data_IF_770634648907
#
_entry.id   IF_770634648907
#
_cell.length_a   1.000
_cell.length_b   1.000
_cell.length_c   1.000
_cell.angle_alpha   90.00
_cell.angle_beta   90.00
_cell.angle_gamma   90.00
#
_symmetry.space_group_name_H-M   'P 1'
#
loop_
_entity.id
_entity.type
_entity.pdbx_description
1 polymer ?
#
# COMPACT_ATOMS: atom_id res chain seq x y z
N UNK A 1 24.95 43.65 11.60
CA UNK A 1 24.14 43.39 10.81
C UNK A 1 23.81 42.34 10.63
N UNK A 2 22.37 42.00 10.70
CA UNK A 2 21.76 40.38 10.28
C UNK A 2 22.53 39.32 9.42
N UNK A 3 22.66 38.02 9.03
CA UNK A 3 21.83 36.67 9.80
C UNK A 3 22.38 35.72 9.15
N UNK A 4 21.89 34.41 9.96
CA UNK A 4 22.38 32.90 9.46
C UNK A 4 21.22 33.21 8.43
N UNK A 5 20.97 31.59 8.40
CA UNK A 5 21.69 30.58 6.90
C UNK A 5 21.06 29.68 5.91
N UNK A 6 22.14 29.24 4.77
CA UNK A 6 20.51 28.75 3.65
C UNK A 6 21.45 27.99 2.81
N UNK A 7 21.32 26.82 3.05
CA UNK A 7 21.07 25.65 1.64
C UNK A 7 22.52 25.05 1.15
N UNK A 8 23.37 24.45 2.22
CA UNK A 8 24.09 23.29 1.05
C UNK A 8 23.18 22.15 0.62
N UNK A 9 23.09 22.81 -0.94
CA UNK A 9 22.40 21.84 -1.51
C UNK A 9 23.08 20.37 -1.76
N UNK A 10 22.79 19.09 -1.39
CA UNK A 10 23.53 18.16 -1.56
C UNK A 10 23.32 17.92 -3.17
N UNK A 11 24.51 18.48 -3.92
CA UNK A 11 24.55 17.93 -5.52
C UNK A 11 24.86 16.09 -5.29
N UNK A 12 24.08 15.46 -5.33
CA UNK A 12 24.50 14.13 -5.68
C UNK A 12 25.57 14.08 -6.55
N UNK A 13 26.38 14.22 -6.12
CA UNK A 13 28.21 13.33 -7.41
C UNK A 13 27.25 12.40 -7.37
N UNK A 14 27.76 11.98 -9.27
CA UNK A 14 27.87 10.46 -10.03
C UNK A 14 28.15 9.34 -9.42
N UNK A 15 28.58 7.76 -8.92
CA UNK A 15 28.65 7.44 -8.01
C UNK A 15 29.73 6.56 -8.91
N UNK A 16 29.98 6.78 -10.17
CA UNK A 16 31.38 5.85 -10.90
C UNK A 16 32.35 7.16 -11.02
N UNK A 17 32.00 8.48 -11.11
CA UNK A 17 33.14 9.64 -11.29
C UNK A 17 33.25 10.85 -10.92
N UNK A 18 33.00 10.70 -9.61
CA UNK A 18 33.24 11.78 -8.74
C UNK A 18 33.02 13.07 -9.39
N UNK A 19 32.19 13.72 -10.28
CA UNK A 19 32.17 14.53 -11.23
C UNK A 19 30.68 15.15 -10.94
N UNK A 20 30.42 16.48 -11.07
CA UNK A 20 28.54 17.06 -11.03
C UNK A 20 28.45 16.57 -12.71
N UNK A 21 27.30 16.06 -12.46
CA UNK A 21 26.56 15.55 -13.73
C UNK A 21 26.35 16.69 -14.77
N UNK A 22 27.14 16.36 -16.47
CA UNK A 22 26.76 17.65 -17.63
C UNK A 22 25.05 17.51 -17.31
N UNK A 23 24.56 19.25 -17.20
CA UNK A 23 23.32 19.49 -17.14
C UNK A 23 22.34 18.48 -18.34
N UNK A 24 23.22 18.26 -18.91
CA UNK A 24 22.22 17.19 -20.19
C UNK A 24 22.86 15.74 -19.90
N UNK A 25 22.75 14.80 -19.50
CA UNK A 25 23.02 13.89 -19.58
C UNK A 25 22.05 13.00 -20.55
N UNK A 26 22.20 12.92 -21.80
CA UNK A 26 20.98 12.06 -22.77
C UNK A 26 20.68 11.11 -22.27
N UNK A 27 22.05 9.98 -21.90
CA UNK A 27 21.93 8.70 -21.58
C UNK A 27 21.38 8.13 -19.89
N UNK A 28 21.07 9.23 -19.15
CA UNK A 28 20.42 9.04 -18.19
C UNK A 28 18.87 9.20 -17.81
N UNK A 29 18.84 7.84 -18.00
CA UNK A 29 16.93 7.38 -17.42
C UNK A 29 16.47 8.08 -16.24
N UNK A 30 17.51 8.77 -15.43
CA UNK A 30 16.40 8.97 -14.01
C UNK A 30 16.66 10.79 -14.33
N UNK A 31 17.25 11.27 -15.54
CA UNK A 31 16.70 12.66 -15.43
C UNK A 31 15.13 13.32 -15.77
N UNK A 32 14.81 13.87 -14.92
CA UNK A 32 13.48 14.32 -14.89
C UNK A 32 13.43 15.78 -14.80
N UNK A 33 13.26 16.70 -15.87
CA UNK A 33 13.42 18.50 -15.47
C UNK A 33 12.14 18.58 -14.60
N UNK A 34 12.70 19.38 -13.55
CA UNK A 34 12.04 20.18 -12.93
C UNK A 34 11.38 20.99 -13.81
N UNK A 35 9.69 21.12 -13.40
CA UNK A 35 8.88 22.31 -14.36
C UNK A 35 9.11 23.06 -14.14
N UNK A 36 10.00 24.00 -13.35
CA UNK A 36 10.28 25.18 -12.95
C UNK A 36 11.96 26.11 -13.03
N UNK A 37 12.19 25.57 -14.23
CA UNK A 37 13.56 26.21 -14.43
C UNK A 37 13.20 27.73 -15.45
N UNK A 38 12.58 28.33 -15.12
CA UNK A 38 13.00 29.69 -15.71
C UNK A 38 13.20 30.09 -17.70
N UNK A 39 12.15 29.53 -18.19
CA UNK A 39 11.79 29.75 -19.65
C UNK A 39 10.42 29.79 -19.60
N UNK A 40 9.93 31.27 -19.63
CA UNK A 40 8.63 31.44 -20.15
C UNK A 40 8.74 31.95 -21.84
N UNK A 41 8.90 31.45 -22.61
CA UNK A 41 9.08 31.62 -24.20
C UNK A 41 8.76 30.18 -24.79
N UNK A 42 7.66 30.25 -25.63
CA UNK A 42 7.09 29.40 -26.68
C UNK A 42 6.97 28.04 -26.22
N UNK A 43 5.71 27.74 -25.86
CA UNK A 43 4.86 26.43 -25.48
C UNK A 43 5.24 25.33 -27.19
N UNK A 44 6.50 24.68 -27.30
CA UNK A 44 7.10 23.57 -28.17
C UNK A 44 5.94 22.77 -27.82
N UNK A 45 5.20 22.11 -28.40
CA UNK A 45 4.79 20.75 -28.52
C UNK A 45 5.48 19.81 -27.72
N UNK A 46 5.11 19.10 -26.28
CA UNK A 46 5.86 18.06 -25.93
C UNK A 46 5.98 17.18 -27.11
N UNK A 47 7.39 16.55 -27.27
CA UNK A 47 7.74 15.58 -28.07
C UNK A 47 7.19 14.26 -27.43
N UNK A 48 6.27 13.19 -28.16
CA UNK A 48 5.80 11.61 -27.82
C UNK A 48 6.93 11.46 -26.65
N UNK A 49 8.37 11.05 -26.94
CA UNK A 49 9.65 11.00 -26.02
C UNK A 49 9.21 11.57 -24.70
N UNK A 50 9.50 12.78 -24.11
CA UNK A 50 9.18 13.73 -23.15
C UNK A 50 7.86 13.16 -22.54
N UNK A 51 6.89 12.85 -22.96
CA UNK A 51 5.58 12.59 -22.15
C UNK A 51 5.98 11.11 -21.24
N UNK A 52 6.46 10.71 -22.05
CA UNK A 52 6.75 8.70 -21.68
C UNK A 52 7.34 8.61 -20.60
N UNK A 53 8.75 9.78 -20.70
CA UNK A 53 9.68 9.84 -19.93
C UNK A 53 9.30 10.46 -18.16
N UNK A 54 8.38 11.61 -18.38
CA UNK A 54 7.67 11.97 -17.35
C UNK A 54 6.39 10.93 -16.74
N UNK A 55 5.82 10.81 -17.40
CA UNK A 55 5.02 9.24 -17.12
C UNK A 55 5.56 8.19 -16.48
N UNK A 56 7.28 7.56 -16.92
CA UNK A 56 7.61 6.42 -16.04
C UNK A 56 8.66 7.55 -15.07
N UNK A 57 8.93 8.44 -14.99
CA UNK A 57 9.31 9.03 -13.77
C UNK A 57 8.25 8.67 -12.30
N UNK A 58 7.20 9.16 -12.89
CA UNK A 58 5.75 9.45 -12.35
C UNK A 58 5.62 8.29 -11.27
N UNK A 59 5.67 6.77 -11.97
CA UNK A 59 5.34 5.48 -12.69
C UNK A 59 6.95 4.90 -11.02
N UNK A 60 7.61 5.23 -11.00
CA UNK A 60 8.77 5.02 -10.33
C UNK A 60 8.91 6.07 -9.34
N UNK A 61 8.44 7.04 -8.86
CA UNK A 61 7.71 7.86 -7.68
C UNK A 61 7.21 7.23 -6.77
N UNK A 62 5.92 6.55 -7.41
CA UNK A 62 4.85 5.90 -6.85
C UNK A 62 5.43 4.34 -6.14
N UNK A 63 6.23 4.06 -7.42
CA UNK A 63 6.81 2.46 -6.61
C UNK A 63 7.66 2.78 -5.60
N UNK A 64 8.68 3.69 -5.68
CA UNK A 64 9.35 3.92 -4.21
C UNK A 64 8.43 4.43 -3.19
N UNK A 65 7.99 5.23 -3.25
CA UNK A 65 6.64 5.40 -2.00
C UNK A 65 5.84 3.77 -1.46
N UNK A 66 5.79 3.01 -2.77
CA UNK A 66 5.25 1.43 -2.38
C UNK A 66 6.16 1.19 -1.38
N UNK A 67 7.37 1.00 -2.03
CA UNK A 67 8.62 0.60 -1.77
C UNK A 67 8.88 1.05 0.00
N UNK A 68 8.70 2.17 0.24
CA UNK A 68 9.03 2.46 1.96
C UNK A 68 7.53 2.33 2.71
N UNK A 69 6.73 1.94 1.73
CA UNK A 69 5.61 1.59 2.53
C UNK A 69 5.38 -0.39 2.86
N UNK A 70 6.20 -0.72 4.27
CA UNK A 70 6.33 -2.04 4.60
C UNK A 70 4.70 -2.50 4.61
N UNK A 71 4.46 -3.29 4.07
CA UNK A 71 2.51 -4.26 4.30
C UNK A 71 3.45 -5.45 4.96
N UNK A 72 2.92 -5.62 6.23
CA UNK A 72 3.40 -6.91 7.28
C UNK A 72 2.31 -7.48 7.32
N UNK A 73 2.37 -9.16 7.32
CA UNK A 73 1.33 -9.87 7.60
C UNK A 73 1.26 -9.99 8.86
N UNK A 74 0.60 -10.12 10.32
CA UNK A 74 0.83 -10.86 11.28
C UNK A 74 -0.26 -12.68 10.87
N UNK A 75 0.12 -13.45 11.86
CA UNK A 75 -0.76 -14.60 12.11
C UNK A 75 -1.51 -13.90 13.00
N UNK A 76 -2.39 -15.19 13.58
CA UNK A 76 -3.59 -15.06 14.22
C UNK A 76 -3.35 -14.95 15.78
N UNK A 77 -2.78 -15.01 16.05
CA UNK A 77 -1.67 -14.63 18.29
C UNK A 77 -1.63 -13.00 18.60
N UNK A 78 -0.64 -12.57 17.55
CA UNK A 78 -0.28 -11.40 17.72
C UNK A 78 -1.30 -10.01 17.24
N UNK A 79 -1.87 -9.78 16.59
CA UNK A 79 -2.69 -9.19 16.16
C UNK A 79 -4.04 -8.48 16.95
N UNK A 80 -3.55 -6.89 17.65
CA UNK A 80 -4.56 -6.21 18.43
C UNK A 80 -4.66 -4.95 17.85
N UNK A 81 -5.70 -4.04 17.86
CA UNK A 81 -5.98 -2.83 18.10
C UNK A 81 -4.40 -2.23 18.07
N UNK A 82 -4.29 -1.99 19.81
CA UNK A 82 -2.64 -0.64 19.55
C UNK A 82 -1.98 -1.25 18.62
N UNK A 83 -1.50 -2.42 18.19
CA UNK A 83 -0.39 -3.15 17.59
C UNK A 83 -0.68 -2.36 15.89
N UNK A 84 -2.07 -2.57 15.47
CA UNK A 84 -2.37 -1.69 14.53
C UNK A 84 -2.10 -0.25 13.95
N UNK A 85 -2.61 -0.15 15.31
CA UNK A 85 -2.58 1.84 15.01
C UNK A 85 -1.32 2.32 15.40
N UNK A 86 -0.27 1.88 16.40
CA UNK A 86 1.26 2.00 16.34
C UNK A 86 1.72 1.28 15.07
N UNK A 87 1.52 0.86 14.31
CA UNK A 87 1.92 0.11 12.82
C UNK A 87 1.69 0.95 11.56
N UNK A 88 0.62 1.81 12.24
CA UNK A 88 -0.10 2.82 11.05
C UNK A 88 1.04 3.92 10.99
N UNK A 89 0.75 4.61 12.69
CA UNK A 89 1.76 5.39 12.84
C UNK A 89 3.10 5.52 12.14
N UNK A 90 3.82 4.24 11.95
CA UNK A 90 4.68 4.41 11.74
C UNK A 90 4.87 3.66 9.94
N UNK A 91 3.61 4.08 9.42
CA UNK A 91 3.45 4.16 7.78
C UNK A 91 3.84 2.43 7.23
N UNK A 92 3.53 1.46 8.68
CA UNK A 92 3.94 0.06 8.01
C UNK A 92 2.27 -0.59 8.16
N UNK A 93 1.55 -1.22 6.49
CA UNK A 93 0.76 -1.50 6.98
C UNK A 93 0.23 -2.92 7.13
N UNK A 94 -0.93 -3.87 7.78
CA UNK A 94 -0.81 -4.78 8.53
C UNK A 94 -1.92 -5.22 8.38
N UNK A 95 -2.16 -6.85 7.86
CA UNK A 95 -3.27 -7.59 7.50
C UNK A 95 -3.32 -8.89 8.58
N UNK A 96 -4.31 -9.09 9.14
CA UNK A 96 -4.31 -10.07 9.78
C UNK A 96 -5.79 -11.32 10.49
N UNK A 97 -6.27 -12.27 10.84
CA UNK A 97 -7.03 -12.47 11.09
C UNK A 97 -6.85 -12.32 12.66
N UNK A 98 -8.51 -11.95 13.70
CA UNK A 98 -8.28 -11.91 14.73
C UNK A 98 -9.63 -12.81 15.74
N UNK A 99 -9.52 -13.21 17.07
CA UNK A 99 -10.18 -13.83 18.18
C UNK A 99 -11.36 -12.77 17.99
N UNK A 100 -12.41 -13.52 18.12
CA UNK A 100 -13.45 -12.62 18.21
C UNK A 100 -13.37 -11.93 19.88
N UNK A 101 -12.90 -12.60 20.63
CA UNK A 101 -12.91 -12.57 22.55
C UNK A 101 -11.27 -11.27 22.84
N UNK A 102 -10.44 -10.56 21.54
CA UNK A 102 -9.87 -9.70 21.93
C UNK A 102 -10.11 -8.41 22.27
N UNK A 103 -9.68 -8.00 23.16
CA UNK A 103 -10.01 -6.34 23.89
C UNK A 103 -9.98 -5.34 22.57
N UNK A 104 -11.04 -4.62 22.32
CA UNK A 104 -11.35 -2.99 21.52
C UNK A 104 -11.28 -3.73 20.16
N UNK A 105 -12.06 -4.55 19.94
CA UNK A 105 -12.95 -5.18 18.67
C UNK A 105 -14.03 -4.01 18.64
N UNK A 106 -14.40 -3.73 17.57
CA UNK A 106 -15.92 -3.52 17.32
C UNK A 106 -16.84 -4.49 17.65
N UNK A 107 -17.24 -3.80 18.87
CA UNK A 107 -18.63 -4.97 19.16
C UNK A 107 -19.71 -5.17 18.24
N UNK A 108 -20.28 -3.97 17.34
CA UNK A 108 -21.39 -4.17 16.33
C UNK A 108 -20.99 -4.90 14.92
N UNK A 109 -19.30 -4.92 14.45
CA UNK A 109 -18.83 -6.25 13.40
C UNK A 109 -18.58 -7.71 14.55
N UNK A 110 -18.14 -7.72 15.59
CA UNK A 110 -18.37 -8.85 16.38
C UNK A 110 -19.55 -9.84 16.02
N UNK A 111 -20.44 -9.16 17.01
CA UNK A 111 -21.61 -9.54 17.19
C UNK A 111 -22.97 -9.64 15.98
N UNK A 112 -22.51 -9.34 14.69
CA UNK A 112 -23.08 -9.12 13.94
C UNK A 112 -23.42 -10.48 13.34
N UNK A 113 -24.79 -11.12 13.29
CA UNK A 113 -25.19 -12.31 12.43
C UNK A 113 -25.44 -12.61 11.14
N UNK A 114 -24.28 -13.04 10.51
CA UNK A 114 -23.90 -12.79 9.05
C UNK A 114 -24.82 -14.39 8.27
N UNK A 115 -25.27 -14.40 7.65
CA UNK A 115 -25.35 -15.74 6.43
C UNK A 115 -23.78 -16.05 5.67
N UNK A 116 -24.32 -16.98 5.27
CA UNK A 116 -22.79 -17.63 4.16
C UNK A 116 -22.79 -16.44 3.36
N UNK A 117 -21.42 -16.38 3.07
CA UNK A 117 -21.31 -15.43 2.37
C UNK A 117 -21.47 -13.58 2.56
N UNK A 118 -22.31 -13.43 3.27
CA UNK A 118 -22.21 -12.01 4.21
C UNK A 118 -20.71 -11.71 4.72
N UNK A 119 -20.57 -10.76 4.52
CA UNK A 119 -19.71 -9.67 5.22
C UNK A 119 -20.42 -8.40 5.63
N UNK A 120 -19.68 -7.92 7.13
CA UNK A 120 -19.85 -6.76 7.86
C UNK A 120 -18.77 -6.12 7.71
N UNK A 121 -18.20 -4.81 7.12
CA UNK A 121 -17.24 -3.95 7.65
C UNK A 121 -17.22 -2.46 8.52
N UNK A 122 -16.21 -2.36 9.18
CA UNK A 122 -16.48 -0.85 9.41
C UNK A 122 -14.54 -0.65 10.17
N UNK A 123 -14.70 0.89 10.08
CA UNK A 123 -12.95 1.35 10.63
C UNK A 123 -13.60 2.16 11.37
N UNK A 124 -12.58 2.38 12.19
CA UNK A 124 -12.08 3.66 13.33
C UNK A 124 -11.50 4.67 12.64
N UNK A 125 -11.40 5.81 13.67
CA UNK A 125 -11.25 7.08 13.56
C UNK A 125 -9.41 7.25 12.78
N UNK A 126 -9.13 5.80 13.21
CA UNK A 126 -7.18 6.19 12.61
C UNK A 126 -7.33 5.27 11.86
N UNK A 127 -8.28 4.56 11.32
CA UNK A 127 -7.67 4.22 9.79
C UNK A 127 -7.54 2.61 9.68
N UNK A 128 -8.49 2.04 10.50
CA UNK A 128 -7.77 0.26 11.27
C UNK A 128 -9.94 -0.08 10.83
N UNK A 129 -9.27 -0.70 9.70
CA UNK A 129 -10.45 -1.51 9.37
C UNK A 129 -10.71 -3.02 9.93
N UNK A 130 -11.95 -3.44 10.34
CA UNK A 130 -12.55 -4.43 11.05
C UNK A 130 -13.52 -5.26 9.78
N UNK A 131 -13.26 -6.30 9.31
CA UNK A 131 -13.93 -7.04 8.84
C UNK A 131 -14.26 -8.65 9.27
N UNK A 132 -15.97 -9.06 9.62
CA UNK A 132 -16.09 -9.69 9.89
C UNK A 132 -16.99 -10.86 8.43
N UNK A 133 -16.94 -11.67 8.21
CA UNK A 133 -17.15 -12.50 7.19
C UNK A 133 -17.82 -13.94 7.82
N UNK A 134 -18.12 -14.18 6.81
CA UNK A 134 -19.08 -15.89 7.35
C UNK A 134 -19.08 -16.65 6.31
N UNK A 135 -18.31 -17.46 6.13
CA UNK A 135 -17.80 -19.13 5.01
C UNK A 135 -18.91 -20.60 5.91
N UNK A 136 -17.81 -21.25 6.26
CA UNK A 136 -18.44 -22.47 7.26
C UNK A 136 -18.25 -21.96 8.58
N UNK A 137 -18.03 -20.95 8.60
CA UNK A 137 -17.30 -20.44 10.33
C UNK A 137 -17.03 -18.38 10.22
N UNK A 138 -17.14 -18.03 11.12
CA UNK A 138 -17.14 -16.78 11.03
C UNK A 138 -15.59 -16.40 11.37
N UNK A 139 -15.05 -15.50 10.77
CA UNK A 139 -13.77 -15.17 9.97
C UNK A 139 -13.85 -13.44 10.34
N UNK A 140 -12.94 -13.03 11.46
CA UNK A 140 -12.77 -12.22 12.23
C UNK A 140 -11.42 -11.60 11.40
N UNK A 141 -11.32 -10.64 10.33
CA UNK A 141 -9.81 -9.65 10.33
C UNK A 141 -9.71 -8.34 10.53
N UNK A 142 -8.23 -8.36 10.83
CA UNK A 142 -7.83 -6.46 10.98
C UNK A 142 -7.35 -6.07 10.09
N UNK A 143 -7.09 -5.23 9.65
CA UNK A 143 -6.53 -4.55 8.44
C UNK A 143 -6.45 -3.17 8.62
N UNK A 144 -5.13 -2.11 8.09
CA UNK A 144 -4.66 -1.37 8.00
C UNK A 144 -4.38 -0.80 6.83
N UNK A 145 -4.36 -1.99 5.48
CA UNK A 145 -4.09 -1.11 4.47
C UNK A 145 -5.13 -0.89 3.64
N UNK A 146 -4.46 0.42 3.19
CA UNK A 146 -5.39 1.73 2.17
C UNK A 146 -6.62 1.38 1.01
N UNK A 147 -5.38 0.52 0.42
CA UNK A 147 -6.27 0.22 -0.84
C UNK A 147 -7.58 -1.09 -0.37
N UNK A 148 -7.67 -1.47 0.54
CA UNK A 148 -8.68 -2.78 1.40
C UNK A 148 -9.96 -1.99 0.86
N UNK A 149 -11.17 -2.61 0.38
CA UNK A 149 -12.30 -2.04 0.52
C UNK A 149 -13.26 -2.40 0.99
N UNK A 150 -14.70 -2.14 1.61
CA UNK A 150 -15.75 -3.01 2.20
C UNK A 150 -16.39 -3.79 1.13
N UNK A 151 -16.00 -4.09 0.24
CA UNK A 151 -16.38 -4.78 -0.66
C UNK A 151 -16.46 -6.16 -0.94
N UNK A 152 -16.97 -7.46 -1.51
CA UNK A 152 -16.69 -8.78 -1.98
C UNK A 152 -16.22 -8.69 -2.95
N UNK A 153 -15.15 -9.32 -3.56
CA UNK A 153 -14.68 -9.92 -4.80
C UNK A 153 -14.15 -11.54 -5.06
N UNK A 154 -14.47 -11.35 -6.21
CA UNK A 154 -14.06 -12.88 -6.84
C UNK A 154 -12.92 -13.36 -6.41
N UNK A 155 -12.93 -14.59 -5.59
CA UNK A 155 -11.37 -15.00 -4.86
C UNK A 155 -10.74 -16.21 -6.57
N UNK A 156 -11.73 -16.32 -7.24
CA UNK A 156 -10.59 -16.66 -8.35
C UNK A 156 -11.19 -18.23 -8.75
N UNK A 157 -12.51 -18.87 -7.42
CA UNK A 157 -12.35 -19.94 -7.07
C UNK A 157 -14.05 -20.68 -7.92
N UNK A 158 -14.04 -21.55 -8.09
CA UNK A 158 -15.90 -21.49 -8.37
C UNK A 158 -15.98 -22.63 -6.93
N UNK A 159 -17.61 -23.04 -6.85
CA UNK A 159 -17.86 -23.82 -5.77
C UNK A 159 -18.25 -25.03 -6.81
N UNK A 160 -18.72 -26.23 -6.07
CA UNK A 160 -19.38 -27.57 -6.67
C UNK A 160 -20.12 -27.24 -7.87
N UNK A 161 -20.62 -26.05 -7.99
CA UNK A 161 -21.91 -25.62 -8.81
C UNK A 161 -21.82 -24.79 -9.66
N UNK A 162 -20.21 -24.51 -9.71
CA UNK A 162 -19.83 -23.53 -10.51
C UNK A 162 -20.29 -21.99 -10.41
N UNK A 163 -20.88 -21.41 -9.38
CA UNK A 163 -20.57 -19.94 -8.88
C UNK A 163 -19.35 -20.09 -8.65
N UNK A 164 -18.94 -18.26 -8.86
CA UNK A 164 -18.15 -17.61 -8.14
C UNK A 164 -17.93 -17.74 -6.45
N UNK A 165 -16.92 -18.09 -6.07
CA UNK A 165 -16.91 -17.95 -4.30
C UNK A 165 -16.16 -16.52 -4.20
N UNK A 166 -17.00 -15.61 -3.62
CA UNK A 166 -16.50 -14.28 -3.43
C UNK A 166 -16.20 -14.20 -1.56
N UNK A 167 -15.21 -13.23 -1.48
CA UNK A 167 -14.54 -12.83 -0.66
C UNK A 167 -14.56 -11.34 -0.04
N UNK A 168 -14.09 -11.23 1.25
CA UNK A 168 -13.47 -9.73 1.34
C UNK A 168 -11.65 -9.67 0.71
N UNK A 169 -11.36 -8.53 0.27
CA UNK A 169 -10.57 -8.77 -0.03
C UNK A 169 -8.82 -8.45 0.78
N UNK A 170 -9.28 -8.31 2.19
CA UNK A 170 -8.86 -8.65 3.26
C UNK A 170 -8.13 -10.14 3.33
N UNK A 171 -9.20 -10.85 3.41
CA UNK A 171 -9.12 -12.39 3.11
C UNK A 171 -8.23 -12.99 1.51
N UNK A 172 -9.10 -12.08 1.16
CA UNK A 172 -7.91 -12.44 -0.38
C UNK A 172 -6.06 -12.20 -0.38
N UNK A 173 -5.76 -10.63 0.36
CA UNK A 173 -5.07 -10.22 0.62
C UNK A 173 -3.77 -11.25 1.34
N UNK A 174 -4.13 -11.35 2.40
CA UNK A 174 -3.57 -12.57 3.08
C UNK A 174 -3.21 -13.92 3.22
N UNK A 175 -4.35 -14.67 2.11
CA UNK A 175 -3.95 -16.03 1.54
C UNK A 175 -2.85 -15.41 0.72
N UNK A 176 -2.86 -14.68 -0.17
CA UNK A 176 -2.43 -14.39 -1.12
C UNK A 176 -0.68 -14.37 -0.95
N UNK A 177 -0.28 -13.73 0.36
CA UNK A 177 1.18 -13.43 0.71
C UNK A 177 1.52 -14.43 1.72
N UNK A 178 0.49 -14.97 2.70
CA UNK A 178 0.71 -16.40 3.26
C UNK A 178 1.16 -17.59 2.27
N UNK A 179 0.41 -17.84 1.13
CA UNK A 179 1.06 -18.76 -0.23
C UNK A 179 2.47 -18.26 -0.34
N UNK A 180 2.81 -16.85 -0.60
CA UNK A 180 4.34 -16.54 -0.63
C UNK A 180 5.54 -16.81 0.10
N UNK A 181 5.03 -16.63 1.39
CA UNK A 181 5.87 -16.82 2.36
C UNK A 181 6.13 -18.62 2.86
N UNK A 182 5.50 -19.52 2.56
CA UNK A 182 5.24 -20.56 2.32
C UNK A 182 6.32 -20.69 1.88
N UNK A 183 6.14 -20.41 -0.15
CA UNK A 183 7.08 -21.07 -1.06
C UNK A 183 8.73 -20.84 -0.80
N UNK A 184 8.60 -19.39 0.30
CA UNK A 184 10.13 -18.70 0.11
C UNK A 184 10.89 -20.01 1.77
N UNK A 185 10.20 -20.32 2.16
CA UNK A 185 10.70 -21.52 3.42
C UNK A 185 10.96 -22.78 3.02
N UNK A 186 9.96 -22.86 1.57
CA UNK A 186 10.46 -24.46 1.32
C UNK A 186 11.36 -24.67 0.35
#
# INVERSE_FOLDING_TARGET
MYGRPAYAGIFRVCRDSRAPAKLYDESNSDWAPSLELGHTKTTRSLTQKSTVRYHNAAKRRKHAADINTTKILLELSTTTVALAEYLLDKKTYICGTVRAGRKHLCKEVVKANLKKGEMKATENRKGVKFYKWKDKRDVLTLSTVPEQGSDLVPSGKKNRKGEEILKPESVIGYNKAKKVLMLLTS
#
